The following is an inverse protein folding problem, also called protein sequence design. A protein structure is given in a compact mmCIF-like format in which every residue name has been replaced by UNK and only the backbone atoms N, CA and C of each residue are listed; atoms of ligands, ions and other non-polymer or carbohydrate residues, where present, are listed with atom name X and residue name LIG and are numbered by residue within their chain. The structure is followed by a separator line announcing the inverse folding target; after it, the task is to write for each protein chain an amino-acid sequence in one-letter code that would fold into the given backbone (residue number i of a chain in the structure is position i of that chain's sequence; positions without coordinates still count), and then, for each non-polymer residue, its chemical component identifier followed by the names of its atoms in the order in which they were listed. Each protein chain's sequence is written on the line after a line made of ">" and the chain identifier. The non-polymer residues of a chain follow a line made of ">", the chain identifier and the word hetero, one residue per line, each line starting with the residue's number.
data_IF_986091316183
#
_entry.id   IF_986091316183
#
_cell.length_a   1.000
_cell.length_b   1.000
_cell.length_c   1.000
_cell.angle_alpha   90.00
_cell.angle_beta   90.00
_cell.angle_gamma   90.00
#
_symmetry.space_group_name_H-M   'P 1'
#
loop_
_entity.id
_entity.type
_entity.pdbx_description
1 polymer ?
#
# COMPACT_ATOMS: atom_id res chain seq x y z
N UNK A 1 -3.31 -5.90 -14.71
CA UNK A 1 -5.13 -5.42 -14.20
C UNK A 1 -5.49 -6.10 -13.10
N UNK A 2 -5.57 -5.39 -11.93
CA UNK A 2 -6.12 -6.09 -10.68
C UNK A 2 -6.95 -6.96 -11.00
N UNK A 3 -7.11 -7.93 -10.21
CA UNK A 3 -8.49 -8.84 -10.16
C UNK A 3 -9.88 -8.36 -9.20
N UNK A 4 -10.88 -8.98 -9.78
CA UNK A 4 -11.75 -8.49 -8.85
C UNK A 4 -11.35 -9.30 -7.03
N UNK A 5 -10.53 -10.40 -6.73
CA UNK A 5 -10.48 -10.55 -5.58
C UNK A 5 -9.47 -9.66 -5.12
N UNK A 6 -8.12 -9.29 -5.89
CA UNK A 6 -7.02 -8.24 -5.33
C UNK A 6 -7.40 -7.02 -4.93
N UNK A 7 -8.70 -6.56 -5.94
CA UNK A 7 -9.40 -5.58 -5.41
C UNK A 7 -10.22 -5.19 -4.31
N UNK A 8 -10.61 -6.64 -3.98
CA UNK A 8 -11.54 -6.59 -2.25
C UNK A 8 -10.40 -6.79 -1.17
N UNK A 9 -9.38 -7.36 -0.89
CA UNK A 9 -8.15 -7.70 -0.78
C UNK A 9 -7.83 -6.23 0.15
N UNK A 10 -7.61 -5.09 -1.61
CA UNK A 10 -7.21 -4.01 -1.14
C UNK A 10 -7.94 -3.54 -0.67
N UNK A 11 -9.13 -2.99 -0.83
CA UNK A 11 -10.41 -2.31 -0.23
C UNK A 11 -10.36 -2.68 1.14
N UNK A 12 -10.36 -3.99 1.89
CA UNK A 12 -10.35 -4.20 2.58
C UNK A 12 -9.11 -3.78 3.93
N UNK A 13 -7.88 -4.30 3.25
CA UNK A 13 -6.61 -3.95 3.77
C UNK A 13 -6.50 -1.71 3.84
N UNK A 14 -6.88 -1.22 3.01
CA UNK A 14 -6.90 -0.03 3.03
C UNK A 14 -8.33 0.88 4.12
N UNK A 15 -9.33 0.05 4.53
CA UNK A 15 -10.21 0.55 5.18
C UNK A 15 -9.04 -0.03 6.83
N UNK A 16 -8.37 -1.11 7.23
CA UNK A 16 -8.02 -1.51 7.91
C UNK A 16 -6.58 -0.15 8.18
N UNK A 17 -5.95 0.17 7.33
CA UNK A 17 -5.15 1.24 7.00
C UNK A 17 -5.64 2.58 7.43
N UNK A 18 -6.72 2.63 7.40
CA UNK A 18 -7.42 4.35 7.78
C UNK A 18 -8.21 4.17 9.09
N UNK A 19 -8.56 2.88 9.55
CA UNK A 19 -8.29 2.64 10.60
C UNK A 19 -7.46 2.72 12.12
N UNK A 20 -6.51 2.51 11.26
CA UNK A 20 -4.72 2.29 12.28
C UNK A 20 -4.42 3.47 12.02
N UNK A 21 -4.67 4.24 11.15
CA UNK A 21 -4.34 6.14 11.07
C UNK A 21 -5.08 6.99 11.62
N UNK A 22 -6.26 6.47 11.97
CA UNK A 22 -7.11 7.28 12.45
C UNK A 22 -6.90 8.19 13.75
N UNK A 23 -5.60 7.73 14.78
CA UNK A 23 -5.30 8.51 16.04
C UNK A 23 -4.41 9.39 15.58
N UNK A 24 -3.87 9.06 14.50
CA UNK A 24 -3.34 10.39 13.62
C UNK A 24 -3.68 11.56 13.04
N UNK A 25 -4.45 11.06 12.16
CA UNK A 25 -5.81 11.85 11.29
C UNK A 25 -5.02 11.94 10.11
N UNK A 26 -5.63 12.22 8.94
CA UNK A 26 -5.22 12.57 7.69
C UNK A 26 -5.67 13.50 7.29
N UNK A 27 -4.48 14.58 6.36
CA UNK A 27 -4.93 16.04 6.26
C UNK A 27 -5.32 16.23 4.90
N UNK A 28 -5.16 15.33 3.91
CA UNK A 28 -5.44 15.08 2.90
C UNK A 28 -5.32 14.00 1.83
N UNK A 29 -4.98 13.93 0.71
CA UNK A 29 -4.67 12.87 -0.26
C UNK A 29 -3.32 12.80 -0.19
N UNK A 30 -2.13 13.47 -0.41
CA UNK A 30 -0.70 13.31 -0.42
C UNK A 30 -0.34 12.87 1.02
N UNK A 31 -0.96 12.96 2.33
CA UNK A 31 -0.31 11.79 3.18
C UNK A 31 -1.12 10.91 3.39
N UNK A 32 -2.55 10.30 2.40
CA UNK A 32 -2.74 9.31 2.45
C UNK A 32 -2.30 8.21 1.57
N UNK A 33 -2.08 8.89 0.24
CA UNK A 33 -1.12 7.81 -0.99
C UNK A 33 0.18 7.96 -0.33
N UNK A 34 1.11 8.36 0.22
CA UNK A 34 2.31 8.11 0.88
C UNK A 34 2.15 7.15 2.15
N UNK A 35 1.33 7.08 2.74
CA UNK A 35 0.92 5.68 4.15
C UNK A 35 0.84 4.88 3.15
N UNK A 36 -0.33 4.37 2.28
CA UNK A 36 -0.53 3.61 1.88
C UNK A 36 0.64 2.91 0.53
N UNK A 37 1.71 3.90 0.33
CA UNK A 37 2.70 4.25 -0.84
C UNK A 37 3.99 3.02 0.18
N UNK A 38 4.18 3.76 0.95
CA UNK A 38 5.20 3.10 2.11
C UNK A 38 4.81 1.97 2.63
N UNK A 39 3.87 1.31 2.94
CA UNK A 39 2.97 0.34 3.08
C UNK A 39 3.18 -0.62 1.96
N UNK A 40 2.77 -0.88 0.72
CA UNK A 40 3.21 -1.29 -0.31
C UNK A 40 4.68 -1.55 -0.44
N UNK A 41 5.67 -0.64 -0.10
CA UNK A 41 7.43 -0.45 -0.46
C UNK A 41 7.95 -1.25 0.20
N UNK A 42 7.21 -1.68 1.61
CA UNK A 42 8.06 -2.38 2.82
C UNK A 42 7.36 -4.07 2.23
N UNK A 43 6.15 -4.26 2.03
CA UNK A 43 5.49 -5.67 2.03
C UNK A 43 6.29 -6.12 0.79
N UNK A 44 6.75 -5.11 -0.49
CA UNK A 44 7.54 -5.69 -1.79
C UNK A 44 8.72 -6.22 -1.60
N UNK A 45 9.19 -4.98 -1.33
CA UNK A 45 11.12 -5.18 -1.12
C UNK A 45 11.77 -5.30 0.08
N UNK A 46 10.69 -4.89 1.46
CA UNK A 46 11.66 -4.91 3.12
C UNK A 46 11.38 -6.66 3.03
N UNK A 47 9.95 -7.65 3.18
CA UNK A 47 9.63 -8.62 3.16
C UNK A 47 9.27 -9.55 2.47
N UNK A 48 9.38 -9.29 0.91
CA UNK A 48 8.99 -9.34 -0.21
C UNK A 48 7.43 -10.49 0.00
N UNK A 49 6.49 -9.88 0.43
CA UNK A 49 5.02 -10.16 0.94
C UNK A 49 3.96 -9.30 -0.20
N UNK A 50 3.27 -10.29 -1.15
CA UNK A 50 2.01 -8.81 -1.37
C UNK A 50 0.92 -8.82 -0.82
N UNK A 51 0.66 -7.37 -0.29
CA UNK A 51 -0.42 -6.91 0.45
C UNK A 51 -1.51 -5.85 -0.38
N UNK A 52 -0.70 -4.55 -0.60
CA UNK A 52 -1.29 -3.90 -1.29
C UNK A 52 -1.14 -4.22 -2.95
N UNK A 53 -2.38 -4.24 -4.12
CA UNK A 53 -1.95 -4.59 -5.79
C UNK A 53 -1.94 -2.84 -6.13
N UNK A 54 -1.95 -2.46 -6.02
CA UNK A 54 -1.88 -0.74 -6.35
C UNK A 54 -0.39 -0.45 -7.08
N UNK A 55 -0.62 0.15 -8.37
CA UNK A 55 0.47 0.31 -8.98
C UNK A 55 0.94 1.81 -8.51
N UNK A 56 2.14 2.20 -8.19
CA UNK A 56 2.29 3.39 -7.87
C UNK A 56 3.39 4.10 -8.97
N UNK A 57 3.41 5.58 -9.39
CA UNK A 57 4.24 6.08 -9.91
C UNK A 57 4.45 7.12 -9.34
N UNK A 58 6.02 7.78 -9.88
CA UNK A 58 6.22 9.16 -9.17
C UNK A 58 5.09 10.29 -9.74
N UNK A 59 4.57 11.28 -8.81
CA UNK A 59 4.12 12.36 -9.23
C UNK A 59 4.79 13.40 -8.44
N UNK A 60 4.23 14.10 -8.73
CA UNK A 60 4.74 15.69 -7.43
C UNK A 60 5.16 15.31 -5.88
N UNK A 61 4.48 15.27 -5.79
CA UNK A 61 4.32 14.70 -3.90
C UNK A 61 5.12 13.40 -3.38
N UNK A 62 5.63 12.77 -4.24
CA UNK A 62 6.26 11.21 -4.10
C UNK A 62 4.96 10.27 -5.09
N UNK A 63 5.08 9.05 -4.67
CA UNK A 63 3.92 8.28 -4.74
C UNK A 63 2.67 8.74 -4.97
N UNK A 64 1.97 8.31 -6.27
CA UNK A 64 0.58 8.20 -6.45
C UNK A 64 0.05 6.98 -7.49
N UNK A 65 -1.02 6.61 -6.84
CA UNK A 65 -1.84 5.81 -7.33
C UNK A 65 -3.35 5.97 -7.23
N UNK A 66 -3.52 6.11 -9.04
CA UNK A 66 -5.16 6.10 -9.51
C UNK A 66 -6.20 5.23 -8.93
N UNK A 67 -4.90 3.82 -9.27
CA UNK A 67 -6.13 2.92 -8.40
C UNK A 67 -6.54 2.85 -7.02
N UNK A 68 -5.53 3.22 -6.51
CA UNK A 68 -5.78 3.65 -4.68
C UNK A 68 -6.87 4.80 -5.10
N UNK A 69 -6.70 5.84 -5.57
CA UNK A 69 -7.85 6.97 -5.30
C UNK A 69 -8.82 6.90 -5.78
N UNK A 70 -9.18 5.87 -6.95
CA UNK A 70 -10.96 5.40 -7.30
C UNK A 70 -11.20 4.37 -5.93
N UNK A 71 -10.28 3.29 -5.48
CA UNK A 71 -10.81 2.64 -4.31
C UNK A 71 -11.33 3.41 -3.13
N UNK A 72 -10.88 4.41 -3.12
CA UNK A 72 -11.00 5.29 -1.73
C UNK A 72 -12.55 5.69 -2.15
N UNK A 73 -12.65 6.75 -3.34
CA UNK A 73 -13.91 7.41 -4.08
C UNK A 73 -14.76 6.27 -3.73
N UNK A 74 -14.52 5.07 -4.09
CA UNK A 74 -15.55 4.04 -4.05
C UNK A 74 -16.51 3.52 -2.96
N UNK A 75 -15.35 3.38 -2.06
CA UNK A 75 -15.66 3.11 -0.78
C UNK A 75 -16.48 4.25 0.12
N UNK A 76 -16.28 5.64 -0.39
CA UNK A 76 -16.77 6.72 0.17
C UNK A 76 -18.43 7.01 -0.48
N UNK A 77 -17.69 6.34 -1.61
CA UNK A 77 -19.75 6.30 -2.34
C UNK A 77 -20.70 5.54 -1.94
N UNK A 78 -20.17 3.95 -1.13
CA UNK A 78 -20.52 3.04 -0.49
C UNK A 78 -20.94 3.36 1.22
N UNK A 79 -20.47 4.51 1.73
CA UNK A 79 -20.59 4.83 2.66
C UNK A 79 -19.73 4.18 4.20
N UNK A 80 -18.61 3.27 3.63
CA UNK A 80 -17.99 2.43 4.64
C UNK A 80 -17.15 3.52 5.18
N UNK A 81 -16.60 4.83 4.63
CA UNK A 81 -15.71 5.82 4.88
C UNK A 81 -16.58 7.27 5.07
N UNK A 82 -15.90 8.22 5.44
CA UNK A 82 -16.61 9.50 5.12
C UNK A 82 -15.30 10.25 4.63
N UNK A 83 -15.47 10.86 3.09
CA UNK A 83 -13.84 11.27 2.56
C UNK A 83 -13.36 12.50 3.13
N UNK A 84 -14.51 13.52 3.68
CA UNK A 84 -14.27 14.83 4.22
C UNK A 84 -13.10 14.57 5.38
N UNK A 85 -14.19 13.57 6.25
CA UNK A 85 -13.25 13.13 7.75
C UNK A 85 -12.06 12.44 7.66
N UNK A 86 -11.90 11.60 6.48
CA UNK A 86 -11.12 11.12 6.59
C UNK A 86 -11.15 9.63 7.55
N UNK A 87 -12.41 9.15 7.64
CA UNK A 87 -12.34 8.69 8.73
C UNK A 87 -13.29 7.46 8.31
N UNK A 88 -13.47 6.28 8.95
CA UNK A 88 -14.41 4.85 8.76
C UNK A 88 -15.49 5.30 9.39
N UNK A 89 -16.81 5.19 8.88
CA UNK A 89 -18.03 5.35 9.36
C UNK A 89 -18.79 3.69 10.21
N UNK A 90 -20.26 3.96 10.81
CA UNK A 90 -19.91 2.54 11.16
C UNK A 90 -19.60 0.99 10.25
N UNK A 91 -20.58 1.70 9.17
CA UNK A 91 -19.94 0.20 8.27
C UNK A 91 -18.69 -0.06 7.86
N UNK A 92 -18.02 0.85 7.64
CA UNK A 92 -17.08 0.52 7.66
C UNK A 92 -16.06 -0.43 8.88
N UNK A 93 -16.10 0.46 9.68
CA UNK A 93 -15.57 0.10 11.03
C UNK A 93 -16.16 -1.70 11.40
N UNK A 94 -17.31 -1.74 11.20
CA UNK A 94 -17.92 -3.75 10.88
C UNK A 94 -17.31 -3.98 10.12
N UNK A 95 -16.86 -3.74 8.99
CA UNK A 95 -16.45 -4.21 7.70
C UNK A 95 -14.77 -4.49 8.29
N UNK A 96 -14.12 -3.59 9.20
CA UNK A 96 -12.44 -4.22 9.23
C UNK A 96 -12.40 -5.27 10.81
N UNK A 97 -13.93 -5.60 11.41
CA UNK A 97 -13.28 -6.24 12.53
C UNK A 97 -13.80 -8.01 12.00
N UNK A 98 -13.43 -7.96 10.42
CA UNK A 98 -13.13 -9.53 10.20
C UNK A 98 -11.81 -9.39 10.20
N UNK A 99 -10.88 -8.89 9.99
CA UNK A 99 -9.39 -8.55 9.80
C UNK A 99 -9.02 -9.55 10.97
N UNK A 100 -9.33 -9.35 12.39
CA UNK A 100 -8.47 -10.44 13.09
C UNK A 100 -9.12 -12.26 12.72
N UNK A 101 -10.17 -12.01 11.81
CA UNK A 101 -10.20 -13.67 11.42
C UNK A 101 -9.90 -14.10 10.15
N UNK A 102 -9.65 -13.16 9.15
CA UNK A 102 -9.01 -12.73 7.63
C UNK A 102 -7.23 -12.97 8.13
N UNK A 103 -6.56 -13.03 9.65
CA UNK A 103 -5.36 -13.00 9.86
C UNK A 103 -5.12 -13.98 10.60
N UNK A 104 -5.64 -14.34 11.47
CA UNK A 104 -5.70 -15.57 12.08
C UNK A 104 -5.28 -17.09 11.44
N UNK A 105 -3.74 -17.48 12.45
CA UNK A 105 -3.56 -18.50 11.18
C UNK A 105 -2.48 -18.32 9.90
N UNK A 106 -2.80 -17.08 9.45
CA UNK A 106 -2.54 -17.01 8.41
C UNK A 106 -1.22 -15.50 7.99
N UNK A 107 0.43 -16.79 8.04
CA UNK A 107 1.73 -15.95 9.03
C UNK A 107 1.43 -14.50 8.06
N UNK A 108 1.41 -14.92 6.47
CA UNK A 108 1.52 -14.04 5.73
C UNK A 108 1.10 -12.60 6.17
N UNK A 109 -0.45 -12.90 6.25
CA UNK A 109 -1.48 -12.00 6.07
C UNK A 109 -0.80 -11.16 7.66
N UNK A 110 -0.71 -11.59 8.67
CA UNK A 110 0.04 -11.66 9.82
C UNK A 110 1.15 -10.43 9.62
N UNK A 111 1.71 -10.53 8.91
CA UNK A 111 3.42 -10.06 8.56
C UNK A 111 2.60 -8.65 7.67
N UNK A 112 1.58 -8.99 6.95
CA UNK A 112 1.34 -7.52 5.83
C UNK A 112 0.54 -6.19 7.15
N UNK A 113 -0.59 -7.14 8.23
CA UNK A 113 -0.54 -6.28 9.24
C UNK A 113 -0.01 -5.78 10.12
N UNK A 114 1.00 -6.26 10.42
CA UNK A 114 2.29 -5.94 11.23
C UNK A 114 2.95 -4.37 10.26
N UNK A 115 3.19 -4.52 9.16
CA UNK A 115 3.90 -3.60 8.30
C UNK A 115 2.88 -2.58 8.20
N UNK A 116 1.33 -2.65 8.28
CA UNK A 116 0.58 -1.21 7.76
C UNK A 116 0.90 -0.69 9.49
N UNK A 117 0.42 -1.68 10.58
CA UNK A 117 0.54 -0.97 11.93
C UNK A 117 2.28 -0.45 12.33
N UNK A 118 3.41 -0.78 11.91
CA UNK A 118 4.31 -0.33 11.96
C UNK A 118 4.81 1.26 11.10
N UNK A 119 4.17 0.58 9.84
CA UNK A 119 3.96 2.46 9.18
C UNK A 119 3.21 3.15 9.50
N UNK A 120 2.34 2.84 9.46
CA UNK A 120 1.66 3.75 10.51
C UNK A 120 1.71 4.84 11.98
N UNK A 121 2.53 3.58 12.65
CA UNK A 121 3.42 4.22 14.22
C UNK A 121 4.76 4.95 13.52
N UNK A 122 5.40 4.50 12.25
CA UNK A 122 6.53 5.30 12.11
C UNK A 122 6.10 6.82 11.54
N UNK A 123 5.56 6.87 10.54
CA UNK A 123 5.44 8.00 9.64
C UNK A 123 3.80 8.51 9.80
N UNK A 124 2.71 8.12 10.70
CA UNK A 124 1.31 9.02 10.56
C UNK A 124 1.32 10.43 11.69
N UNK A 125 2.31 10.42 11.96
CA UNK A 125 2.41 11.41 13.10
C UNK A 125 3.33 12.55 11.90
N UNK A 126 3.56 12.45 10.62
CA UNK A 126 3.60 13.78 10.06
C UNK A 126 2.53 14.01 9.21
N UNK A 127 2.14 15.31 8.80
CA UNK A 127 1.64 15.64 8.06
C UNK A 127 1.80 15.75 6.65
N UNK A 128 1.37 16.21 5.51
CA UNK A 128 1.23 15.75 4.11
C UNK A 128 2.64 16.68 3.45
N UNK A 129 2.78 17.46 3.63
CA UNK A 129 4.28 18.56 3.82
C UNK A 129 5.63 18.22 4.53
N UNK A 130 5.55 17.16 5.76
CA UNK A 130 6.60 16.73 6.30
C UNK A 130 6.97 15.43 6.07
N UNK A 131 6.01 14.24 5.19
CA UNK A 131 5.63 12.98 5.22
C UNK A 131 6.73 13.54 3.55
N UNK A 132 6.27 13.91 2.82
CA UNK A 132 7.21 14.36 1.47
C UNK A 132 8.61 13.79 1.52
N UNK A 133 9.53 15.35 2.37
CA UNK A 133 10.65 14.82 2.45
C UNK A 133 11.53 13.54 2.52
N UNK A 134 10.22 12.68 3.59
CA UNK A 134 10.72 11.53 4.28
C UNK A 134 10.58 10.19 3.14
N UNK A 135 9.66 10.36 2.61
CA UNK A 135 9.67 9.37 0.93
C UNK A 135 10.62 9.60 -0.05
N UNK A 136 10.40 10.88 0.12
CA UNK A 136 11.64 10.83 -1.03
C UNK A 136 13.23 11.13 -1.08
N UNK A 137 13.55 10.58 0.42
CA UNK A 137 15.19 10.02 0.77
C UNK A 137 14.90 8.48 0.62
N UNK A 138 13.66 7.72 0.48
CA UNK A 138 14.03 6.15 0.11
C UNK A 138 14.98 5.47 -0.89
N UNK A 139 15.83 5.09 -0.97
CA UNK A 139 16.47 4.80 -1.48
C UNK A 139 15.60 3.28 -2.58
N UNK A 140 15.51 3.28 -3.65
CA UNK A 140 14.85 2.05 -4.50
C UNK A 140 16.51 1.71 -4.79
N UNK A 141 16.32 -0.22 -4.65
CA UNK A 141 17.50 -0.60 -5.34
C UNK A 141 17.11 -0.42 -6.89
N UNK A 142 17.63 0.13 -7.81
CA UNK A 142 17.80 -0.57 -8.80
C UNK A 142 17.73 -1.83 -9.44
N UNK A 143 16.99 -2.44 -10.62
CA UNK A 143 17.74 -3.65 -11.28
C UNK A 143 19.27 -3.90 -12.09
N UNK A 144 20.02 -4.72 -11.82
CA UNK A 144 21.28 -4.52 -12.61
C UNK A 144 20.89 -4.85 -14.42
N UNK A 145 21.63 -3.52 -14.77
CA UNK A 145 21.47 -3.34 -16.21
C UNK A 145 21.96 -4.56 -17.16
N UNK A 146 21.27 -5.14 -18.07
CA UNK A 146 21.85 -6.76 -18.47
C UNK A 146 22.99 -6.45 -19.80
N UNK A 147 23.55 -5.41 -19.50
CA UNK A 147 24.64 -4.65 -20.46
C UNK A 147 26.18 -4.51 -19.68
N UNK A 148 26.18 -5.16 -18.62
CA UNK A 148 26.82 -4.89 -17.57
C UNK A 148 28.17 -6.21 -17.76
N UNK A 149 27.83 -6.95 -18.51
CA UNK A 149 28.94 -8.12 -18.60
C UNK A 149 30.40 -7.65 -19.36
N UNK A 150 30.77 -6.18 -19.13
CA UNK A 150 32.07 -5.69 -19.57
C UNK A 150 32.64 -6.09 -18.25
N UNK A 151 33.40 -6.51 -18.10
CA UNK A 151 35.07 -7.15 -17.39
C UNK A 151 35.11 -6.15 -15.80
N UNK A 152 34.70 -7.19 -14.91
CA UNK A 152 35.42 -7.09 -13.69
C UNK A 152 35.35 -5.77 -12.86
N UNK A 153 34.07 -5.15 -12.88
CA UNK A 153 33.39 -4.38 -11.79
C UNK A 153 32.25 -5.09 -10.72
N UNK A 154 33.04 -4.66 -9.62
CA UNK A 154 32.11 -5.28 -8.32
C UNK A 154 30.45 -4.43 -8.75
N UNK A 155 29.95 -5.27 -8.90
CA UNK A 155 28.61 -5.17 -8.77
C UNK A 155 27.99 -4.34 -6.98
N UNK A 156 27.97 -2.72 -7.15
CA UNK A 156 27.50 -2.78 -6.31
C UNK A 156 26.46 -2.34 -6.64
N UNK A 157 25.03 -2.46 -5.91
CA UNK A 157 23.64 -2.22 -6.49
C UNK A 157 23.45 -1.04 -6.43
N UNK A 158 23.31 -0.23 -7.50
CA UNK A 158 22.96 1.25 -7.57
C UNK A 158 21.33 1.65 -7.19
N UNK A 159 21.62 1.97 -5.99
CA UNK A 159 20.42 3.09 -5.33
C UNK A 159 20.37 4.10 -5.39
N UNK A 160 19.02 4.65 -5.87
CA UNK A 160 18.03 5.87 -6.41
C UNK A 160 17.68 6.36 -5.27
N UNK A 161 17.29 7.30 -4.74
CA UNK A 161 16.27 8.15 -3.78
C UNK A 161 14.86 8.38 -4.78
N UNK A 162 13.70 8.25 -4.21
CA UNK A 162 12.41 8.15 -4.92
C UNK A 162 12.54 9.96 -5.44
N UNK A 163 13.03 10.60 -4.25
CA UNK A 163 12.95 11.84 -4.75
C UNK A 163 13.77 12.34 -6.52
N UNK A 164 14.68 11.76 -6.88
CA UNK A 164 15.38 11.73 -8.10
C UNK A 164 14.98 10.76 -9.21
N UNK A 165 13.95 10.08 -9.01
CA UNK A 165 13.32 9.20 -10.37
C UNK A 165 12.29 10.12 -10.97
N UNK A 166 12.61 10.33 -12.28
CA UNK A 166 11.53 11.09 -13.16
C UNK A 166 10.10 11.06 -12.53
N UNK A 167 9.33 11.93 -13.18
CA UNK A 167 7.74 11.71 -12.64
C UNK A 167 6.98 11.41 -13.83
N UNK A 168 5.99 10.38 -13.63
CA UNK A 168 5.53 9.71 -14.18
C UNK A 168 6.55 8.46 -14.42
N UNK A 169 7.59 8.11 -14.26
CA UNK A 169 8.17 6.36 -13.84
C UNK A 169 6.93 6.06 -12.84
N UNK A 170 7.16 4.47 -13.46
CA UNK A 170 6.59 3.55 -12.40
C UNK A 170 7.62 3.62 -11.58
N UNK A 171 7.24 3.20 -9.90
CA UNK A 171 7.95 3.58 -8.45
C UNK A 171 7.32 1.88 -7.98
N UNK A 172 6.06 1.45 -8.27
CA UNK A 172 5.76 -0.01 -7.59
C UNK A 172 4.73 -0.64 -8.83
N UNK A 173 5.23 -2.05 -9.28
CA UNK A 173 4.63 -3.01 -9.90
C UNK A 173 4.05 -4.54 -9.15
N UNK A 174 2.77 -4.17 -8.48
CA UNK A 174 3.32 -5.48 -7.60
C UNK A 174 2.83 -6.87 -8.45
N UNK A 175 2.37 -6.69 -9.83
CA UNK A 175 2.06 -7.86 -10.42
C UNK A 175 3.75 -8.27 -11.22
N UNK A 176 4.90 -7.21 -11.13
CA UNK A 176 6.28 -7.69 -12.00
C UNK A 176 6.79 -8.35 -10.51
N UNK A 177 6.09 -8.71 -8.96
CA UNK A 177 7.10 -8.98 -8.20
C UNK A 177 6.74 -10.70 -7.97
N UNK A 178 7.58 -11.89 -8.05
CA UNK A 178 7.58 -13.20 -7.88
C UNK A 178 7.62 -13.20 -7.09
N UNK A 179 6.56 -13.55 -5.84
CA UNK A 179 6.62 -14.28 -4.85
C UNK A 179 5.38 -14.86 -4.33
N UNK A 180 5.19 -16.03 -3.50
CA UNK A 180 4.59 -17.36 -2.76
C UNK A 180 4.00 -16.77 -2.20
N UNK A 181 4.28 -15.07 -1.25
CA UNK A 181 3.71 -15.15 -0.02
C UNK A 181 2.89 -13.93 -0.69
N UNK A 182 1.54 -13.65 -0.38
CA UNK A 182 0.92 -12.90 -0.49
C UNK A 182 -0.80 -12.91 0.49
N UNK A 183 -1.16 -11.23 0.84
CA UNK A 183 -2.49 -11.36 1.52
C UNK A 183 -3.88 -12.59 0.64
N UNK A 184 -4.11 -13.40 1.65
CA UNK A 184 -5.42 -14.51 0.75
C UNK A 184 -6.25 -14.48 2.46
N UNK A 185 -7.66 -14.45 1.58
CA UNK A 185 -9.01 -14.18 2.19
C UNK A 185 -9.45 -15.73 2.21
N UNK A 186 -9.52 -16.70 3.12
CA UNK A 186 -10.60 -17.40 2.69
C UNK A 186 -11.74 -17.86 1.76
N UNK A 187 -12.14 -18.39 1.47
CA UNK A 187 -13.06 -17.97 -0.06
C UNK A 187 -14.65 -18.27 0.60
N UNK A 188 -14.99 -18.57 1.91
CA UNK A 188 -16.10 -17.90 2.30
C UNK A 188 -16.18 -16.26 2.97
N UNK A 189 -14.91 -15.56 3.07
CA UNK A 189 -15.06 -14.85 3.66
C UNK A 189 -14.95 -13.92 2.34
N UNK A 190 -13.95 -14.05 1.33
CA UNK A 190 -13.85 -13.54 0.38
C UNK A 190 -15.55 -12.81 -0.84
N UNK A 191 -16.07 -14.37 -0.84
CA UNK A 191 -17.67 -14.07 -1.05
C UNK A 191 -18.21 -13.18 -0.57
N UNK A 192 -18.23 -13.09 0.78
CA UNK A 192 -19.15 -12.04 1.91
C UNK A 192 -18.92 -11.03 1.68
N UNK A 193 -16.95 -10.47 1.46
CA UNK A 193 -16.58 -9.37 0.92
C UNK A 193 -16.92 -8.94 -0.26
N UNK A 194 -16.94 -9.92 -1.45
CA UNK A 194 -17.04 -9.27 -2.61
C UNK A 194 -18.38 -8.75 -2.47
N UNK A 195 -19.68 -9.34 -2.12
CA UNK A 195 -21.02 -8.71 -2.00
C UNK A 195 -20.92 -7.52 -1.61
N UNK A 196 -20.40 -7.21 -0.59
CA UNK A 196 -19.94 -5.91 0.40
C UNK A 196 -19.58 -4.63 -0.28
N UNK A 197 -18.47 -5.21 -0.61
CA UNK A 197 -16.98 -4.43 -0.47
C UNK A 197 -16.99 -3.97 -2.83
N UNK A 198 -17.50 -4.74 -3.43
CA UNK A 198 -17.46 -4.81 -5.18
C UNK A 198 -17.75 -3.95 -5.50
#
# INVERSE_FOLDING_TARGET
>A
MRSPAETIVDRLLLLFLLKTAAPYGIDGDVKFQQLVFLCALQMLYGRQVKGFHYRFFRYAYGGYSKDLQDDFVALGAKKFLDPAAWKLTAAGETVVKVMPNAVKGHSHNEDIVVIIQDTVKAYGKFDSSNIVPEVEKIELILPEKADADAEGVVHQHESLPIGHVSFHAHLLVPERIETSKEFKLKDDLLVVLQDILK
#
